data_IF_602903003072
#
_entry.id   IF_602903003072
#
_cell.length_a   1.000
_cell.length_b   1.000
_cell.length_c   1.000
_cell.angle_alpha   90.00
_cell.angle_beta   90.00
_cell.angle_gamma   90.00
#
_symmetry.space_group_name_H-M   'P 1'
#
loop_
_entity.id
_entity.type
_entity.pdbx_description
1 polymer ?
#
# COMPACT_ATOMS: atom_id res chain seq x y z
N UNK A 1 17.72 -20.17 -10.04
CA UNK A 1 17.34 -18.90 -9.65
C UNK A 1 16.96 -18.27 -8.39
N UNK A 2 17.42 -17.63 -7.81
CA UNK A 2 17.15 -17.18 -6.23
C UNK A 2 15.89 -16.41 -6.01
N UNK A 3 14.74 -17.02 -5.89
CA UNK A 3 13.58 -16.45 -5.85
C UNK A 3 13.28 -15.57 -4.03
N UNK A 4 14.76 -14.84 -3.76
CA UNK A 4 14.86 -14.43 -2.65
C UNK A 4 14.26 -12.75 -2.59
N UNK A 5 13.33 -12.53 -1.43
CA UNK A 5 13.08 -10.91 -1.00
C UNK A 5 12.32 -10.18 -1.76
N UNK A 6 11.05 -10.30 -2.15
CA UNK A 6 10.52 -9.80 -3.28
C UNK A 6 9.79 -9.44 -1.89
N UNK A 7 9.04 -7.90 -2.49
CA UNK A 7 7.78 -7.47 -2.09
C UNK A 7 6.91 -6.35 -3.04
N UNK A 8 6.22 -7.41 -2.41
CA UNK A 8 4.97 -6.36 -4.49
C UNK A 8 3.81 -5.86 -3.62
N UNK A 9 3.89 -4.43 -3.68
CA UNK A 9 2.64 -3.55 -3.34
C UNK A 9 1.57 -3.01 -4.54
N UNK A 10 0.35 -3.20 -4.24
CA UNK A 10 -0.90 -3.20 -5.24
C UNK A 10 -1.90 -2.21 -4.69
N UNK A 11 -2.36 -1.61 -5.28
CA UNK A 11 -3.08 -0.60 -4.75
C UNK A 11 -4.14 0.24 -5.81
N UNK A 12 -5.06 0.49 -5.94
CA UNK A 12 -5.96 1.47 -6.02
C UNK A 12 -6.42 3.08 -5.51
N UNK A 13 -5.87 3.97 -6.11
CA UNK A 13 -5.80 5.54 -5.35
C UNK A 13 -6.99 6.33 -6.38
N UNK A 14 -8.00 7.06 -5.24
CA UNK A 14 -9.07 7.83 -5.99
C UNK A 14 -8.21 9.51 -5.27
N UNK A 15 -8.36 9.96 -6.50
CA UNK A 15 -7.84 11.71 -5.77
C UNK A 15 -9.14 12.63 -6.15
N UNK A 16 -9.41 13.50 -5.32
CA UNK A 16 -10.11 14.31 -5.61
C UNK A 16 -10.17 15.98 -5.33
N UNK A 17 -9.99 16.76 -6.40
CA UNK A 17 -9.58 17.82 -6.36
C UNK A 17 -11.11 18.85 -5.67
N UNK A 18 -10.77 19.31 -4.42
CA UNK A 18 -11.99 19.74 -3.72
C UNK A 18 -11.53 21.47 -4.21
N UNK A 19 -10.68 21.65 -3.94
CA UNK A 19 -9.96 22.87 -4.55
C UNK A 19 -8.89 22.96 -5.91
N UNK A 20 -8.64 24.38 -6.34
CA UNK A 20 -7.12 24.41 -6.98
C UNK A 20 -5.87 24.51 -6.01
N UNK A 21 -6.31 24.42 -4.82
CA UNK A 21 -5.11 24.69 -3.86
C UNK A 21 -5.05 23.21 -3.02
N UNK A 22 -6.32 22.68 -2.82
CA UNK A 22 -6.77 21.73 -2.04
C UNK A 22 -7.37 20.29 -2.35
N UNK A 23 -6.53 19.10 -2.66
CA UNK A 23 -6.94 17.57 -3.45
C UNK A 23 -7.10 16.80 -2.00
N UNK A 24 -7.93 16.24 -1.85
CA UNK A 24 -8.11 14.46 -0.84
C UNK A 24 -7.51 13.55 -2.18
N UNK A 25 -7.21 12.62 -1.30
CA UNK A 25 -7.01 11.40 -1.82
C UNK A 25 -7.33 10.10 -1.00
N UNK A 26 -7.56 9.02 -1.35
CA UNK A 26 -7.89 7.78 -0.21
C UNK A 26 -6.71 6.35 -1.48
N UNK A 27 -6.37 6.04 -0.71
CA UNK A 27 -5.65 4.68 -1.22
C UNK A 27 -5.83 3.24 -1.02
N UNK A 28 -6.34 2.61 -0.61
CA UNK A 28 -6.50 1.22 -0.85
C UNK A 28 -5.38 0.34 -1.60
N UNK A 29 -4.52 -0.34 -0.25
CA UNK A 29 -3.59 -1.02 -1.07
C UNK A 29 -3.57 -2.28 -0.60
N UNK A 30 -2.80 -3.38 -0.71
CA UNK A 30 -2.44 -5.07 -0.11
C UNK A 30 -0.53 -4.77 -0.75
N UNK A 31 -0.49 -5.58 0.33
CA UNK A 31 1.75 -5.78 0.40
C UNK A 31 1.56 -7.10 0.22
N UNK A 32 2.10 -7.68 -0.70
CA UNK A 32 2.30 -9.14 -0.68
C UNK A 32 3.59 -9.19 -0.82
N UNK A 33 4.25 -10.37 0.50
CA UNK A 33 5.78 -10.44 0.80
C UNK A 33 6.34 -12.14 0.41
N UNK A 34 7.23 -11.83 -0.22
CA UNK A 34 7.86 -13.70 -0.46
C UNK A 34 8.05 -14.11 0.51
N UNK A 35 8.56 -15.58 0.48
CA UNK A 35 8.17 -16.85 1.24
C UNK A 35 9.63 -16.54 2.26
N UNK A 36 10.52 -15.75 2.48
CA UNK A 36 11.53 -15.51 3.38
C UNK A 36 11.01 -14.80 4.85
N UNK A 37 9.90 -13.65 4.07
CA UNK A 37 9.38 -12.73 4.99
C UNK A 37 8.12 -13.32 5.92
N UNK A 38 7.22 -14.46 5.15
CA UNK A 38 6.31 -15.14 5.58
C UNK A 38 6.46 -16.38 5.86
N UNK A 39 7.90 -16.94 6.09
CA UNK A 39 8.70 -17.91 6.87
C UNK A 39 8.83 -18.40 8.98
N UNK A 40 8.17 -17.08 8.91
CA UNK A 40 7.98 -16.60 10.70
C UNK A 40 6.73 -17.45 10.83
N UNK A 41 6.56 -18.45 11.80
CA UNK A 41 5.22 -19.20 12.31
C UNK A 41 4.70 -18.08 12.86
N UNK A 42 4.82 -16.58 13.28
CA UNK A 42 3.54 -15.48 13.80
C UNK A 42 2.78 -14.72 12.66
N UNK A 43 3.51 -15.12 10.75
CA UNK A 43 2.61 -14.52 10.10
C UNK A 43 1.69 -15.41 9.36
N UNK A 44 0.55 -15.54 9.76
CA UNK A 44 -0.08 -16.62 9.30
C UNK A 44 -0.48 -16.12 7.79
N UNK A 45 -0.37 -14.60 7.45
CA UNK A 45 -0.69 -14.24 6.24
C UNK A 45 0.33 -13.47 5.16
N UNK A 46 0.28 -13.82 4.11
CA UNK A 46 1.40 -13.30 3.59
C UNK A 46 1.06 -11.97 2.58
N UNK A 47 -0.24 -11.47 2.93
CA UNK A 47 -0.59 -10.41 2.61
C UNK A 47 -1.41 -9.18 3.41
N UNK A 48 -0.88 -8.09 3.92
CA UNK A 48 -1.13 -7.11 4.64
C UNK A 48 -1.71 -5.70 3.88
N UNK A 49 -3.32 -5.78 4.12
CA UNK A 49 -4.10 -4.44 3.71
C UNK A 49 -3.53 -3.31 3.92
N UNK A 50 -3.95 -2.04 3.02
CA UNK A 50 -3.41 -1.17 3.93
C UNK A 50 -4.46 -0.21 3.44
N UNK A 51 -4.97 1.35 4.21
CA UNK A 51 -5.75 1.99 3.66
C UNK A 51 -5.31 3.29 4.25
N UNK A 52 -5.03 4.40 3.30
CA UNK A 52 -4.63 5.68 3.38
C UNK A 52 -5.37 7.07 3.18
N UNK A 53 -5.81 7.83 4.18
CA UNK A 53 -6.59 9.09 3.32
C UNK A 53 -5.55 9.98 4.01
N UNK A 54 -5.63 11.04 3.10
CA UNK A 54 -4.86 12.49 3.23
C UNK A 54 -5.47 13.87 2.52
N UNK A 55 -4.96 14.51 2.79
CA UNK A 55 -5.12 15.82 1.97
C UNK A 55 -3.78 16.40 1.76
N UNK A 56 -3.91 17.23 0.53
CA UNK A 56 -2.67 17.73 0.04
C UNK A 56 -3.02 19.21 -0.58
N UNK A 57 -2.55 20.11 0.35
CA UNK A 57 -2.45 21.76 -0.14
C UNK A 57 -1.12 22.18 -0.99
N UNK A 58 -1.36 23.05 -1.56
CA UNK A 58 -0.59 23.65 -2.91
C UNK A 58 -0.64 24.97 -2.59
N UNK A 59 0.67 25.14 -1.93
CA UNK A 59 0.88 27.10 -2.17
C UNK A 59 1.77 27.22 -3.23
#
# INVERSE_FOLDING_TARGET
MPLGEWMLDLGTRADCRVTPQHSLFADLGVVAYGDRFAASPLVDRRTVPSVRVGWLARF
#
